data_IF_054931874487
#
_entry.id   IF_054931874487
#
_cell.length_a   1.000
_cell.length_b   1.000
_cell.length_c   1.000
_cell.angle_alpha   90.00
_cell.angle_beta   90.00
_cell.angle_gamma   90.00
#
_symmetry.space_group_name_H-M   'P 1'
#
loop_
_entity.id
_entity.type
_entity.pdbx_description
1 polymer ?
#
# COMPACT_ATOMS: atom_id res chain seq x y z
N UNK A 1 37.23 -2.05 -34.09
CA UNK A 1 36.39 -0.80 -34.80
C UNK A 1 34.54 -1.41 -34.16
N UNK A 2 34.24 -2.29 -33.88
CA UNK A 2 33.05 -3.23 -33.39
C UNK A 2 32.30 -2.40 -32.00
N UNK A 3 32.88 -2.03 -31.63
CA UNK A 3 32.67 -1.49 -30.43
C UNK A 3 31.93 -0.03 -30.25
N UNK A 4 32.87 1.06 -30.73
CA UNK A 4 32.48 2.08 -31.33
C UNK A 4 31.25 2.26 -32.36
N UNK A 5 30.51 1.18 -33.12
CA UNK A 5 29.26 0.89 -33.64
C UNK A 5 28.32 0.40 -32.85
N UNK A 6 28.38 0.05 -31.76
CA UNK A 6 27.61 -0.78 -31.02
C UNK A 6 26.71 0.59 -29.56
N UNK A 7 27.76 1.35 -29.60
CA UNK A 7 27.43 2.82 -28.40
C UNK A 7 26.41 3.38 -29.51
N UNK A 8 27.06 3.31 -30.86
CA UNK A 8 26.49 4.68 -31.71
C UNK A 8 24.67 4.28 -31.65
N UNK A 9 24.46 2.48 -32.46
CA UNK A 9 23.13 2.21 -32.16
C UNK A 9 22.39 2.17 -31.13
N UNK A 10 22.76 2.10 -29.53
CA UNK A 10 22.87 2.45 -28.14
C UNK A 10 21.93 4.41 -27.98
N UNK A 11 22.73 4.68 -28.70
CA UNK A 11 22.77 6.54 -28.33
C UNK A 11 21.51 6.40 -29.27
N UNK A 12 21.55 6.22 -30.42
CA UNK A 12 20.08 7.09 -31.60
C UNK A 12 19.06 6.27 -31.22
N UNK A 13 18.66 4.62 -30.76
CA UNK A 13 18.07 4.47 -29.94
C UNK A 13 17.18 5.23 -28.93
N UNK A 14 17.90 6.04 -28.06
CA UNK A 14 17.51 6.83 -26.95
C UNK A 14 17.20 8.10 -27.60
N UNK A 15 17.24 8.35 -28.60
CA UNK A 15 16.94 9.91 -29.38
C UNK A 15 15.55 9.67 -29.61
N UNK A 16 15.17 8.17 -30.57
CA UNK A 16 13.24 7.88 -30.83
C UNK A 16 12.44 7.61 -30.08
N UNK A 17 12.74 7.66 -28.85
CA UNK A 17 12.14 7.29 -27.30
C UNK A 17 11.51 8.91 -27.25
N UNK A 18 11.54 9.76 -27.65
CA UNK A 18 11.78 10.99 -27.25
C UNK A 18 11.13 11.86 -27.96
N UNK A 19 10.57 11.39 -28.91
CA UNK A 19 9.98 12.28 -30.41
C UNK A 19 8.59 12.77 -29.94
N UNK A 20 8.34 14.52 -30.24
CA UNK A 20 7.40 14.90 -29.47
C UNK A 20 6.17 14.89 -29.10
N UNK A 21 6.30 15.41 -27.62
CA UNK A 21 5.33 16.25 -27.19
C UNK A 21 4.76 16.88 -27.99
N UNK A 22 3.17 17.38 -28.35
CA UNK A 22 2.46 17.77 -28.32
C UNK A 22 2.38 19.12 -28.33
N UNK A 23 2.76 20.35 -28.21
CA UNK A 23 2.55 21.82 -28.12
C UNK A 23 1.42 22.05 -27.74
N UNK A 24 1.58 22.48 -26.37
CA UNK A 24 -0.11 22.44 -25.90
C UNK A 24 -0.36 24.20 -26.07
N UNK A 25 -1.32 23.73 -26.95
CA UNK A 25 -2.00 25.07 -28.02
C UNK A 25 -2.80 25.78 -26.65
N UNK A 26 -2.70 27.35 -26.79
CA UNK A 26 -3.02 28.12 -25.97
C UNK A 26 -4.92 28.10 -26.03
N UNK A 27 -5.31 28.09 -24.26
CA UNK A 27 -6.61 28.50 -24.10
C UNK A 27 -7.52 29.81 -25.21
N UNK A 28 -8.18 29.30 -25.94
CA UNK A 28 -9.14 29.96 -26.69
C UNK A 28 -10.59 30.40 -25.97
N UNK A 29 -10.57 31.42 -25.28
CA UNK A 29 -11.90 31.63 -25.17
C UNK A 29 -12.92 32.25 -26.10
N UNK A 30 -14.64 31.93 -26.64
CA UNK A 30 -15.08 32.77 -26.79
C UNK A 30 -16.57 32.21 -26.36
N UNK A 31 -17.65 33.45 -25.96
CA UNK A 31 -18.43 32.71 -24.94
C UNK A 31 -19.80 33.17 -25.49
N UNK A 32 -20.54 33.36 -24.57
CA UNK A 32 -22.18 33.06 -24.03
C UNK A 32 -22.85 32.20 -23.29
N UNK A 33 -23.52 32.10 -22.40
CA UNK A 33 -24.72 33.09 -22.12
C UNK A 33 -24.74 33.23 -20.56
N UNK A 34 -24.86 34.50 -20.24
CA UNK A 34 -24.94 34.80 -18.61
C UNK A 34 -26.71 35.20 -18.22
N UNK A 35 -27.17 34.55 -16.83
CA UNK A 35 -27.79 35.44 -16.32
C UNK A 35 -27.99 34.52 -15.23
N UNK A 36 -27.86 34.46 -13.66
CA UNK A 36 -28.52 36.18 -12.97
C UNK A 36 -27.44 36.40 -11.79
N UNK A 37 -27.22 37.37 -11.52
CA UNK A 37 -26.76 38.14 -10.24
C UNK A 37 -27.89 37.32 -8.80
N UNK A 38 -27.05 37.17 -7.79
CA UNK A 38 -27.29 37.54 -6.60
C UNK A 38 -27.80 38.41 -5.82
N UNK A 39 -28.82 39.10 -5.32
CA UNK A 39 -29.56 39.92 -4.74
C UNK A 39 -29.11 39.78 -2.74
N UNK A 40 -28.39 40.98 -2.29
CA UNK A 40 -27.94 41.51 -1.24
C UNK A 40 -29.37 42.03 -0.15
N UNK A 41 -28.89 41.50 0.75
CA UNK A 41 -29.10 42.31 2.07
C UNK A 41 -29.46 42.84 3.06
N UNK A 42 -29.24 42.56 4.34
CA UNK A 42 -29.88 43.56 5.75
C UNK A 42 -30.91 42.66 6.72
N UNK A 43 -30.25 42.20 7.84
CA UNK A 43 -30.77 43.17 9.37
C UNK A 43 -31.96 42.59 9.54
N UNK A 44 -31.81 41.39 10.70
CA UNK A 44 -32.75 41.52 12.18
C UNK A 44 -33.73 42.47 12.46
N UNK A 45 -34.67 41.64 13.64
CA UNK A 45 -34.67 41.00 14.15
C UNK A 45 -35.31 39.83 15.37
N UNK A 46 -35.54 39.20 16.40
CA UNK A 46 -36.00 38.94 17.65
C UNK A 46 -35.86 37.80 17.44
N UNK A 47 -36.04 37.09 19.00
CA UNK A 47 -36.52 36.64 20.24
C UNK A 47 -36.50 35.41 20.37
N UNK A 48 -35.60 34.91 21.23
CA UNK A 48 -36.27 33.98 22.24
C UNK A 48 -36.20 32.28 22.07
N UNK A 49 -35.37 31.33 22.12
CA UNK A 49 -36.04 30.31 22.51
C UNK A 49 -34.62 28.99 22.89
N UNK A 50 -33.97 28.74 23.86
CA UNK A 50 -33.78 27.62 24.95
C UNK A 50 -32.50 26.76 23.96
N UNK A 51 -31.63 26.56 25.33
CA UNK A 51 -30.31 25.89 25.46
C UNK A 51 -29.62 25.13 24.44
N UNK A 52 -28.66 25.39 24.55
CA UNK A 52 -27.06 24.76 23.94
C UNK A 52 -27.64 22.65 24.49
N UNK A 53 -27.08 21.89 23.51
CA UNK A 53 -27.57 20.64 23.99
C UNK A 53 -25.96 19.93 23.13
N UNK A 54 -25.02 19.89 24.15
CA UNK A 54 -24.06 18.69 23.36
C UNK A 54 -24.32 17.78 22.38
N UNK A 55 -23.58 17.88 21.15
CA UNK A 55 -23.66 16.91 20.27
C UNK A 55 -22.70 15.98 20.44
N UNK A 56 -23.22 14.83 21.27
CA UNK A 56 -22.08 13.44 21.32
C UNK A 56 -21.94 12.43 20.45
N UNK A 57 -20.54 12.27 20.98
CA UNK A 57 -19.94 10.99 19.61
C UNK A 57 -20.80 10.26 18.85
N UNK A 58 -20.98 10.26 17.45
CA UNK A 58 -21.47 9.37 16.67
C UNK A 58 -20.92 8.04 16.91
N UNK A 59 -20.78 7.43 17.82
CA UNK A 59 -20.51 6.32 18.10
C UNK A 59 -20.72 4.99 16.43
N UNK A 60 -19.80 5.40 15.75
CA UNK A 60 -20.39 4.12 14.44
C UNK A 60 -20.38 2.94 14.64
N UNK A 61 -21.90 2.38 15.14
CA UNK A 61 -22.31 1.11 15.10
C UNK A 61 -22.40 0.47 14.08
N UNK A 62 -21.38 -0.10 13.44
CA UNK A 62 -21.23 -0.90 11.92
C UNK A 62 -21.41 -2.41 11.94
N UNK A 63 -22.39 -2.71 12.06
CA UNK A 63 -22.64 -3.74 12.44
C UNK A 63 -21.72 -4.89 11.14
N UNK A 64 -21.08 -5.65 11.42
CA UNK A 64 -19.77 -6.44 10.57
C UNK A 64 -20.92 -7.50 10.27
N UNK A 65 -20.88 -7.86 8.66
CA UNK A 65 -21.48 -9.32 8.58
C UNK A 65 -20.62 -10.40 8.93
N UNK A 66 -20.69 -11.45 9.59
CA UNK A 66 -20.19 -12.96 9.93
C UNK A 66 -20.12 -13.39 8.42
N UNK A 67 -19.52 -13.09 7.67
CA UNK A 67 -19.03 -14.08 6.60
C UNK A 67 -18.24 -14.91 7.18
N UNK A 68 -18.28 -16.02 7.14
CA UNK A 68 -17.23 -16.73 7.81
C UNK A 68 -16.55 -17.09 6.21
N UNK A 69 -15.65 -16.45 5.70
CA UNK A 69 -14.41 -16.65 4.54
C UNK A 69 -13.97 -17.51 4.69
N UNK A 70 -13.34 -18.48 4.04
CA UNK A 70 -12.17 -19.21 4.08
C UNK A 70 -10.96 -18.65 4.83
N UNK A 71 -10.52 -19.19 5.78
CA UNK A 71 -9.23 -18.73 5.87
C UNK A 71 -8.23 -18.54 5.21
N UNK A 72 -8.02 -16.79 4.63
CA UNK A 72 -7.34 -16.22 4.12
C UNK A 72 -5.96 -16.08 4.48
N UNK A 73 -4.40 -16.43 3.90
CA UNK A 73 -3.42 -16.10 4.45
C UNK A 73 -2.86 -14.52 4.56
N UNK A 74 -2.53 -14.59 6.00
CA UNK A 74 -2.31 -13.13 6.38
C UNK A 74 -1.23 -12.68 6.30
N UNK A 75 -0.27 -13.15 5.28
CA UNK A 75 0.52 -11.98 4.25
C UNK A 75 0.28 -12.32 2.80
N UNK A 76 0.20 -11.11 2.64
CA UNK A 76 0.34 -10.27 1.35
C UNK A 76 -0.39 -12.06 0.13
N UNK A 77 -1.13 -12.30 -0.43
CA UNK A 77 -0.90 -13.00 -1.10
C UNK A 77 -0.31 -12.97 -2.64
N UNK A 78 0.11 -11.71 -2.97
CA UNK A 78 0.37 -11.17 -4.68
C UNK A 78 1.83 -10.96 -4.06
N UNK A 79 2.88 -11.29 -3.12
CA UNK A 79 3.53 -11.63 -2.32
C UNK A 79 4.65 -12.38 -3.23
N UNK A 80 4.15 -13.70 -3.09
CA UNK A 80 4.11 -14.79 -3.59
C UNK A 80 4.04 -15.07 -4.90
N UNK A 81 3.12 -14.36 -6.16
CA UNK A 81 3.08 -14.42 -7.23
C UNK A 81 4.49 -13.27 -7.34
N UNK A 82 4.42 -12.32 -6.45
CA UNK A 82 6.44 -11.89 -6.80
C UNK A 82 7.17 -12.73 -7.18
N UNK A 83 7.07 -13.42 -6.23
CA UNK A 83 8.48 -14.53 -6.08
C UNK A 83 8.44 -15.42 -6.82
N UNK A 84 7.43 -16.05 -7.45
CA UNK A 84 7.43 -16.84 -7.98
C UNK A 84 7.47 -16.38 -9.85
N UNK A 85 7.46 -15.16 -10.03
CA UNK A 85 7.69 -14.25 -11.04
C UNK A 85 9.20 -13.87 -11.42
N UNK A 86 9.95 -14.64 -10.09
CA UNK A 86 11.27 -13.98 -9.69
C UNK A 86 11.56 -12.72 -9.98
N UNK A 87 10.65 -11.75 -9.28
CA UNK A 87 10.33 -10.61 -9.31
C UNK A 87 11.27 -9.60 -8.09
N UNK A 88 12.12 -8.68 -8.30
CA UNK A 88 13.33 -8.22 -7.59
C UNK A 88 12.50 -7.25 -5.90
N UNK A 89 11.36 -7.19 -6.29
CA UNK A 89 10.60 -6.75 -5.41
C UNK A 89 10.38 -7.40 -4.25
N UNK A 90 9.92 -8.67 -4.31
CA UNK A 90 9.14 -10.09 -3.50
C UNK A 90 9.79 -9.66 -1.80
N UNK A 91 11.32 -10.09 -2.21
CA UNK A 91 12.06 -10.13 -0.84
C UNK A 91 12.17 -8.68 0.16
N UNK A 92 12.46 -7.83 -1.05
CA UNK A 92 12.08 -6.02 -0.26
C UNK A 92 10.99 -5.82 0.56
N UNK A 93 9.91 -6.46 -0.21
CA UNK A 93 8.30 -5.96 0.24
C UNK A 93 8.41 -7.30 1.83
N UNK A 94 8.54 -8.22 1.75
CA UNK A 94 9.01 -8.67 3.39
C UNK A 94 9.46 -8.29 4.48
N UNK A 95 10.85 -7.93 3.75
CA UNK A 95 11.85 -6.91 4.82
C UNK A 95 11.25 -5.70 5.13
N UNK A 96 10.45 -5.20 4.15
CA UNK A 96 9.51 -3.66 4.86
C UNK A 96 8.74 -4.22 6.18
N UNK A 97 8.13 -5.53 5.59
CA UNK A 97 6.78 -5.88 6.88
C UNK A 97 7.21 -5.91 7.87
N UNK A 98 8.60 -6.81 8.22
CA UNK A 98 9.26 -7.30 9.36
C UNK A 98 10.16 -5.99 9.97
N UNK A 99 10.21 -4.92 9.16
CA UNK A 99 10.51 -3.63 9.80
C UNK A 99 9.29 -3.15 10.55
N UNK A 100 7.69 -2.83 10.04
CA UNK A 100 7.03 -2.46 10.33
C UNK A 100 5.93 -2.73 10.38
N UNK A 101 6.00 -4.17 11.42
CA UNK A 101 4.84 -5.12 11.92
C UNK A 101 5.48 -4.45 13.40
N UNK A 102 4.46 -4.47 14.26
CA UNK A 102 4.50 -4.50 15.99
C UNK A 102 5.73 -5.60 16.27
N UNK A 103 6.15 -4.97 17.25
CA UNK A 103 7.71 -5.55 18.00
C UNK A 103 7.24 -6.88 18.44
N UNK A 104 6.04 -7.53 18.68
CA UNK A 104 6.10 -8.41 19.58
C UNK A 104 6.04 -9.46 18.04
N UNK A 105 5.23 -8.90 16.85
CA UNK A 105 5.29 -10.21 15.63
C UNK A 105 6.55 -10.27 14.87
N UNK A 106 7.37 -9.27 15.17
CA UNK A 106 8.60 -9.26 14.43
C UNK A 106 9.76 -9.84 15.26
N UNK A 107 9.91 -10.05 16.35
CA UNK A 107 9.97 -10.50 17.49
C UNK A 107 9.97 -12.20 17.55
N UNK A 108 8.72 -12.39 17.22
CA UNK A 108 7.61 -13.95 16.48
C UNK A 108 8.95 -14.51 15.84
N UNK A 109 8.44 -13.55 14.56
CA UNK A 109 9.26 -13.87 13.45
C UNK A 109 10.89 -14.23 13.26
N UNK A 110 11.60 -13.36 14.08
CA UNK A 110 13.11 -13.22 14.11
C UNK A 110 13.37 -14.38 15.39
N UNK A 111 12.32 -14.67 16.50
CA UNK A 111 13.19 -15.89 16.56
C UNK A 111 13.16 -17.48 16.19
N UNK A 112 11.73 -17.28 15.23
CA UNK A 112 11.86 -18.56 14.30
C UNK A 112 13.06 -18.44 13.25
N UNK A 113 13.14 -17.37 12.84
CA UNK A 113 14.45 -17.53 11.91
C UNK A 113 15.79 -17.90 12.51
N UNK A 114 16.18 -17.48 13.79
CA UNK A 114 17.17 -18.20 14.21
C UNK A 114 17.05 -19.68 14.76
N UNK A 115 15.79 -20.00 15.35
CA UNK A 115 15.61 -21.37 16.03
C UNK A 115 15.75 -22.11 14.59
N UNK A 116 15.61 -21.52 13.64
CA UNK A 116 15.28 -22.44 12.38
C UNK A 116 16.90 -22.31 11.43
N UNK A 117 17.84 -21.28 12.31
CA UNK A 117 18.84 -21.05 11.43
C UNK A 117 18.32 -20.62 9.72
N UNK A 118 17.14 -20.00 9.97
CA UNK A 118 17.20 -19.08 8.63
C UNK A 118 16.63 -18.02 8.00
N UNK A 119 17.04 -17.13 6.63
CA UNK A 119 16.69 -15.58 6.65
C UNK A 119 15.67 -15.53 6.46
N UNK A 120 15.46 -14.18 6.28
CA UNK A 120 14.21 -13.39 5.51
C UNK A 120 13.52 -14.39 3.63
N UNK A 121 14.53 -14.57 3.28
CA UNK A 121 14.35 -15.33 1.97
C UNK A 121 13.83 -16.86 2.28
N UNK A 122 14.48 -17.65 3.29
CA UNK A 122 13.70 -18.63 3.60
C UNK A 122 12.30 -18.62 3.97
N UNK A 123 11.99 -17.23 5.10
CA UNK A 123 10.86 -17.28 6.01
C UNK A 123 9.81 -16.85 4.32
N UNK A 124 10.20 -16.31 3.26
CA UNK A 124 9.30 -15.90 2.21
C UNK A 124 9.17 -17.30 1.78
N UNK A 125 10.06 -18.38 1.69
CA UNK A 125 9.70 -19.72 0.89
C UNK A 125 8.58 -20.30 1.56
N UNK A 126 8.95 -20.06 3.59
CA UNK A 126 7.84 -21.00 3.91
C UNK A 126 6.45 -19.93 4.04
N UNK A 127 6.12 -19.22 3.64
CA UNK A 127 5.25 -17.93 3.73
C UNK A 127 4.46 -18.67 2.30
N UNK A 128 4.93 -18.53 1.09
CA UNK A 128 5.04 -18.95 -0.06
C UNK A 128 4.09 -20.85 0.05
N UNK A 129 4.14 -21.66 0.59
CA UNK A 129 4.72 -22.79 0.76
C UNK A 129 3.65 -22.89 1.77
N UNK A 130 3.16 -22.20 2.64
CA UNK A 130 1.50 -22.59 3.30
C UNK A 130 0.87 -21.60 2.54
N UNK A 131 0.78 -20.24 1.96
CA UNK A 131 -0.30 -19.93 1.25
C UNK A 131 -0.64 -21.22 -0.42
N UNK A 132 -0.09 -21.95 -0.68
CA UNK A 132 -0.45 -22.58 -1.79
C UNK A 132 -1.48 -23.60 -1.14
N UNK A 133 -1.45 -23.91 0.32
CA UNK A 133 -2.48 -25.14 0.94
C UNK A 133 -3.29 -23.76 1.36
N UNK A 134 -3.59 -22.48 0.93
CA UNK A 134 -4.75 -21.61 2.17
C UNK A 134 -4.56 -21.46 3.11
N UNK A 135 -3.18 -21.71 3.86
CA UNK A 135 -3.30 -21.57 5.03
C UNK A 135 -2.02 -20.55 5.94
N UNK A 136 -1.93 -20.08 6.91
CA UNK A 136 -0.96 -19.39 7.78
C UNK A 136 0.64 -20.04 7.58
N UNK A 137 1.55 -19.80 7.79
CA UNK A 137 3.16 -21.34 8.18
C UNK A 137 2.66 -21.12 9.63
N UNK A 138 2.61 -22.42 9.68
CA UNK A 138 3.06 -23.29 11.13
C UNK A 138 3.35 -22.47 12.60
N UNK A 139 4.42 -21.61 12.20
CA UNK A 139 5.01 -20.71 13.11
C UNK A 139 3.99 -19.76 14.04
N UNK A 140 3.12 -19.52 12.66
CA UNK A 140 1.64 -18.38 12.86
C UNK A 140 0.25 -18.80 13.52
N UNK A 141 0.63 -20.13 13.94
CA UNK A 141 -0.93 -21.06 13.96
C UNK A 141 -2.02 -20.61 15.26
N UNK A 142 -0.94 -19.47 16.42
CA UNK A 142 -1.27 -19.37 17.61
C UNK A 142 -1.79 -17.62 17.57
N UNK A 143 -1.69 -17.14 16.23
CA UNK A 143 -1.81 -15.68 16.04
C UNK A 143 -3.03 -15.51 15.90
N UNK A 144 -3.48 -14.42 16.35
CA UNK A 144 -5.27 -13.94 16.92
C UNK A 144 -5.55 -13.61 15.07
N UNK A 145 -6.86 -13.31 14.90
CA UNK A 145 -7.33 -12.47 13.78
C UNK A 145 -6.76 -11.16 13.53
N UNK A 146 -6.75 -10.05 15.09
CA UNK A 146 -5.87 -8.86 14.82
C UNK A 146 -4.19 -9.33 14.31
N UNK A 147 -3.79 -10.10 14.49
CA UNK A 147 -2.52 -10.43 14.49
C UNK A 147 -2.16 -10.57 12.76
N UNK A 148 -3.15 -11.13 12.31
CA UNK A 148 -3.22 -12.12 11.27
C UNK A 148 -3.28 -10.33 10.35
N UNK A 149 -4.58 -9.82 10.36
CA UNK A 149 -4.45 -8.66 9.93
C UNK A 149 -3.67 -7.30 9.89
N UNK A 150 -3.41 -6.97 10.88
CA UNK A 150 -1.69 -6.19 11.41
C UNK A 150 -0.52 -6.46 9.85
N UNK A 151 -0.35 -7.52 10.22
CA UNK A 151 0.41 -8.43 8.94
C UNK A 151 -0.16 -8.40 7.42
N UNK A 152 -1.78 -8.96 7.27
CA UNK A 152 -1.64 -8.36 5.71
C UNK A 152 -1.78 -6.67 5.26
N UNK A 153 -2.40 -6.11 6.16
CA UNK A 153 -1.99 -4.63 5.94
C UNK A 153 -0.89 -3.99 6.14
N UNK A 154 0.11 -4.41 6.47
CA UNK A 154 1.28 -3.57 6.40
C UNK A 154 2.46 -4.16 5.33
N UNK A 155 1.81 -5.99 5.12
CA UNK A 155 2.68 -6.62 3.69
C UNK A 155 2.04 -5.87 2.18
N UNK A 156 1.01 -5.41 2.36
CA UNK A 156 0.25 -5.35 1.41
C UNK A 156 0.72 -3.80 1.18
N UNK A 157 1.03 -2.61 2.33
CA UNK A 157 1.22 -1.26 2.14
C UNK A 157 2.59 -1.35 1.37
N UNK A 158 3.70 -2.40 2.35
CA UNK A 158 4.90 -2.31 2.05
C UNK A 158 5.17 -3.10 0.22
N UNK A 159 4.38 -3.55 -0.19
CA UNK A 159 4.42 -4.10 -1.84
C UNK A 159 4.08 -3.06 -2.38
N UNK A 160 2.95 -2.04 -2.39
CA UNK A 160 2.11 -1.01 -2.78
C UNK A 160 3.27 0.36 -2.47
N UNK A 161 3.83 0.58 -2.15
CA UNK A 161 5.02 1.37 -2.25
C UNK A 161 6.44 1.04 -2.82
N UNK A 162 6.42 -0.40 -3.43
CA UNK A 162 8.02 -0.65 -4.04
C UNK A 162 8.92 -0.45 -3.52
N UNK A 163 8.88 -0.47 -1.79
CA UNK A 163 10.33 -0.01 -1.43
C UNK A 163 10.90 -1.05 -1.23
N UNK A 164 11.94 -0.43 -1.56
CA UNK A 164 13.81 -0.98 -1.35
C UNK A 164 13.75 -1.44 0.26
N UNK A 165 14.66 -2.45 0.66
CA UNK A 165 14.91 -2.14 2.05
C UNK A 165 15.80 -1.01 2.47
N UNK A 166 16.58 -0.44 2.14
CA UNK A 166 17.26 0.99 2.23
C UNK A 166 15.57 1.92 2.46
N UNK A 167 14.52 1.92 1.67
CA UNK A 167 13.58 3.09 1.41
C UNK A 167 12.93 3.04 2.50
N UNK A 168 12.93 1.32 3.22
CA UNK A 168 11.97 1.13 4.17
C UNK A 168 12.10 1.58 5.54
N UNK A 169 13.65 1.58 5.37
CA UNK A 169 14.64 2.25 6.86
C UNK A 169 14.22 3.48 6.94
N UNK A 170 13.90 3.79 6.16
CA UNK A 170 13.72 5.89 6.25
C UNK A 170 12.55 6.03 6.31
N UNK A 171 11.40 5.10 6.50
CA UNK A 171 10.07 5.53 6.61
C UNK A 171 9.89 5.44 8.11
N UNK A 172 10.46 4.87 8.82
CA UNK A 172 10.50 4.44 10.28
C UNK A 172 10.94 5.62 10.76
N UNK A 173 10.25 6.85 11.08
CA UNK A 173 10.47 7.87 12.03
C UNK A 173 9.07 8.29 12.89
#
# INVERSE_FOLDING_TARGET
>A
MEIMWRLAYFLLSISLVFGNSPKLEKSTKKPQKAQKEPATATATPAHKGRKASTSTQAIQNKTTPKTTAAPKPSTDPIICGLKNNNSDFALPSLQCTLLHLPQNLTDHWETYMETGSKNESDLLTDICEAEKNGTNPEFMANYTENDNAMISDTSTLCRIRHTTKSECRNTKT
#
